data_IF_560627297492
#
_entry.id   IF_560627297492
#
_cell.length_a   1.000
_cell.length_b   1.000
_cell.length_c   1.000
_cell.angle_alpha   90.00
_cell.angle_beta   90.00
_cell.angle_gamma   90.00
#
_symmetry.space_group_name_H-M   'P 1'
#
loop_
_entity.id
_entity.type
_entity.pdbx_description
1 polymer ?
#
# COMPACT_ATOMS: atom_id res chain seq x y z
N UNK A 1 -9.88 -2.55 -2.90
CA UNK A 1 -9.13 -3.48 -1.94
C UNK A 1 -7.99 -4.15 -3.03
N UNK A 2 -6.62 -4.14 -2.74
CA UNK A 2 -6.02 -4.24 -3.32
C UNK A 2 -4.84 -5.30 -2.77
N UNK A 3 -4.27 -6.57 -2.72
CA UNK A 3 -3.89 -7.76 -2.80
C UNK A 3 -3.17 -8.50 -3.33
N UNK A 4 -2.23 -9.57 -3.12
CA UNK A 4 -1.23 -10.46 -3.58
C UNK A 4 -1.89 -11.27 -4.76
N UNK A 5 -3.01 -11.24 -4.98
CA UNK A 5 -3.75 -11.45 -5.90
C UNK A 5 -4.00 -10.58 -7.01
N UNK A 6 -3.99 -9.44 -6.62
CA UNK A 6 -4.15 -7.50 -8.00
C UNK A 6 -5.15 -7.14 -7.25
N UNK A 7 -5.60 -6.23 -7.87
CA UNK A 7 -6.61 -5.08 -7.40
C UNK A 7 -7.85 -5.80 -7.67
N UNK A 8 -9.29 -5.57 -6.58
CA UNK A 8 -10.20 -5.87 -6.60
C UNK A 8 -11.16 -6.96 -5.81
N UNK A 9 -12.10 -6.65 -4.99
CA UNK A 9 -12.48 -7.18 -4.08
C UNK A 9 -13.08 -8.21 -4.23
N UNK A 10 -13.68 -8.60 -5.76
CA UNK A 10 -14.40 -9.57 -5.88
C UNK A 10 -13.04 -11.08 -6.32
N UNK A 11 -11.80 -10.62 -7.19
CA UNK A 11 -10.70 -11.46 -7.02
C UNK A 11 -9.93 -11.33 -5.85
N UNK A 12 -10.20 -10.48 -5.03
CA UNK A 12 -9.34 -11.44 -3.75
C UNK A 12 -10.53 -12.34 -3.07
N UNK A 13 -11.57 -12.16 -3.37
CA UNK A 13 -12.79 -13.29 -2.56
C UNK A 13 -12.46 -14.58 -3.73
N UNK A 14 -13.13 -14.43 -4.44
CA UNK A 14 -12.32 -15.52 -5.34
C UNK A 14 -11.27 -16.49 -4.86
N UNK A 15 -10.40 -15.72 -4.94
CA UNK A 15 -8.99 -16.66 -4.48
C UNK A 15 -8.98 -17.64 -2.81
N UNK A 16 -9.25 -17.05 -1.71
CA UNK A 16 -9.36 -16.64 -0.20
C UNK A 16 -10.61 -17.81 -0.13
N UNK A 17 -11.70 -17.77 -1.10
CA UNK A 17 -12.57 -18.83 -0.95
C UNK A 17 -11.96 -20.23 -1.47
N UNK A 18 -11.31 -20.01 -2.32
CA UNK A 18 -10.99 -21.42 -2.63
C UNK A 18 -9.31 -21.84 -2.27
N UNK A 19 -8.97 -20.78 -0.78
CA UNK A 19 -8.29 -21.59 -0.37
C UNK A 19 -7.09 -21.00 -1.30
N UNK A 20 -6.80 -20.21 -1.54
CA UNK A 20 -5.46 -20.28 -2.85
C UNK A 20 -4.83 -18.88 -1.92
N UNK A 21 -3.24 -18.89 -1.97
CA UNK A 21 -2.08 -18.66 -1.46
C UNK A 21 -1.92 -17.53 -2.06
N UNK A 22 -1.45 -16.51 -1.24
CA UNK A 22 -0.69 -15.16 -2.46
C UNK A 22 0.36 -15.04 -2.17
N UNK A 23 1.06 -16.48 -1.00
CA UNK A 23 2.70 -16.51 -0.99
C UNK A 23 3.65 -16.66 -1.84
N UNK A 24 4.38 -16.02 -2.03
CA UNK A 24 5.52 -16.91 -3.37
C UNK A 24 6.92 -16.55 -3.10
N UNK A 25 7.64 -17.11 -3.97
CA UNK A 25 8.98 -16.67 -3.69
C UNK A 25 9.32 -15.18 -3.94
N UNK A 26 10.07 -14.13 -3.40
CA UNK A 26 10.28 -12.90 -3.70
C UNK A 26 11.60 -12.97 -4.95
N UNK A 27 10.72 -11.97 -6.06
CA UNK A 27 11.19 -12.12 -7.26
C UNK A 27 11.34 -10.95 -7.52
N UNK A 28 11.40 -9.84 -6.69
CA UNK A 28 11.37 -8.18 -6.95
C UNK A 28 12.99 -7.57 -6.86
N UNK A 29 13.48 -8.38 -5.85
CA UNK A 29 14.75 -8.44 -5.67
C UNK A 29 15.30 -10.03 -5.83
N UNK A 30 16.88 -9.96 -5.57
CA UNK A 30 17.38 -11.45 -5.31
C UNK A 30 17.87 -11.24 -3.60
N UNK A 31 17.33 -11.94 -2.85
CA UNK A 31 17.49 -11.85 -1.23
C UNK A 31 18.41 -12.57 -0.89
N UNK A 32 19.04 -11.52 0.03
CA UNK A 32 20.76 -12.23 0.55
C UNK A 32 20.38 -12.33 1.52
N UNK A 33 19.54 -13.38 2.56
CA UNK A 33 19.48 -13.23 3.99
C UNK A 33 18.35 -14.93 3.78
N UNK A 34 17.88 -15.16 4.81
CA UNK A 34 17.50 -15.93 5.13
C UNK A 34 16.01 -16.86 4.84
N UNK A 35 15.17 -15.46 4.71
CA UNK A 35 13.68 -14.97 4.44
C UNK A 35 13.61 -15.21 2.83
N UNK A 36 13.11 -15.72 2.18
CA UNK A 36 13.32 -15.54 0.31
C UNK A 36 11.18 -16.04 0.34
N UNK A 37 10.58 -15.57 1.34
CA UNK A 37 9.25 -15.48 0.33
C UNK A 37 8.43 -14.80 1.12
N UNK A 38 7.81 -13.62 0.61
CA UNK A 38 6.87 -13.07 0.92
C UNK A 38 5.31 -12.72 -0.05
N UNK A 39 4.30 -12.25 0.16
CA UNK A 39 3.11 -12.20 -0.86
C UNK A 39 2.74 -10.80 -0.94
N UNK A 40 3.57 -10.06 -2.15
CA UNK A 40 3.84 -9.30 -2.88
C UNK A 40 2.78 -8.69 -3.74
N UNK A 41 1.98 -7.38 -4.42
CA UNK A 41 1.03 -7.11 -4.69
C UNK A 41 2.15 -6.94 -6.03
N UNK A 42 1.42 -7.81 -7.29
CA UNK A 42 1.84 -7.80 -8.41
C UNK A 42 2.23 -5.87 -9.25
N UNK A 43 3.10 -5.33 -9.56
CA UNK A 43 3.32 -4.61 -10.37
C UNK A 43 2.71 -4.77 -12.03
N UNK A 44 2.59 -5.49 -12.42
CA UNK A 44 1.58 -5.91 -14.01
C UNK A 44 0.36 -5.42 -13.75
N UNK A 45 -0.46 -5.85 -12.12
CA UNK A 45 -1.74 -5.67 -11.92
C UNK A 45 -1.94 -4.20 -11.47
N UNK A 46 -1.24 -3.26 -11.21
CA UNK A 46 -1.62 -1.81 -11.00
C UNK A 46 -1.39 -1.45 -12.18
N UNK A 47 -0.14 -1.87 -12.89
CA UNK A 47 -0.39 -1.03 -14.67
C UNK A 47 -1.92 -1.38 -15.12
N UNK A 48 -2.11 -2.24 -14.95
CA UNK A 48 -3.68 -2.88 -15.81
C UNK A 48 -4.60 -2.59 -15.42
N UNK A 49 -4.90 -2.25 -13.81
CA UNK A 49 -5.99 -1.22 -13.25
C UNK A 49 -5.75 0.23 -12.94
N UNK A 50 -4.63 0.82 -14.37
CA UNK A 50 -4.54 2.20 -14.58
C UNK A 50 -3.78 3.12 -13.22
N UNK A 51 -3.08 2.62 -12.42
CA UNK A 51 -2.65 3.10 -11.24
C UNK A 51 -1.38 4.00 -11.64
N UNK A 52 -0.95 4.37 -12.78
CA UNK A 52 -0.04 5.12 -13.24
C UNK A 52 -0.63 6.00 -13.84
N UNK A 53 -1.44 6.34 -13.71
CA UNK A 53 -2.17 7.57 -14.15
C UNK A 53 -4.05 7.76 -13.69
N UNK A 54 -4.64 8.20 -13.17
CA UNK A 54 -5.71 8.47 -13.08
C UNK A 54 -6.51 7.90 -14.12
N UNK A 55 -8.09 7.28 -13.88
CA UNK A 55 -8.91 6.72 -15.30
C UNK A 55 -8.66 8.52 -16.37
N UNK A 56 -8.23 7.47 -17.60
CA UNK A 56 -8.38 8.65 -19.04
C UNK A 56 -9.51 9.38 -19.21
N UNK A 57 -10.40 8.95 -18.46
CA UNK A 57 -12.12 9.20 -18.28
C UNK A 57 -12.34 10.85 -17.78
N UNK A 58 -11.32 11.12 -16.40
CA UNK A 58 -11.85 12.14 -15.67
C UNK A 58 -10.70 13.32 -15.94
N UNK A 59 -11.02 13.97 -17.07
CA UNK A 59 -10.21 15.21 -17.60
C UNK A 59 -10.24 15.63 -16.34
N UNK A 60 -10.88 16.53 -15.21
CA UNK A 60 -10.43 17.30 -14.20
C UNK A 60 -9.40 16.81 -13.36
N UNK A 61 -9.68 15.48 -13.07
CA UNK A 61 -8.26 15.04 -12.42
C UNK A 61 -6.99 15.01 -13.23
N UNK A 62 -6.70 14.83 -13.91
CA UNK A 62 -5.78 14.78 -14.99
C UNK A 62 -5.58 16.32 -15.28
N UNK A 63 -6.34 17.58 -15.50
CA UNK A 63 -5.94 18.82 -15.43
C UNK A 63 -5.51 19.06 -14.21
N UNK A 64 -5.87 19.06 -12.95
CA UNK A 64 -5.85 19.18 -11.27
C UNK A 64 -4.10 19.06 -11.56
N UNK A 65 -3.63 17.75 -11.95
CA UNK A 65 -2.49 17.26 -11.73
C UNK A 65 -1.86 17.75 -12.90
N UNK A 66 -1.43 18.35 -13.83
CA UNK A 66 -0.57 19.20 -15.04
C UNK A 66 -0.32 18.40 -15.57
N UNK A 67 -0.99 17.14 -15.75
CA UNK A 67 -0.68 15.89 -17.38
C UNK A 67 -0.16 14.87 -16.73
N UNK A 68 -0.11 13.78 -17.31
CA UNK A 68 0.40 12.14 -16.95
C UNK A 68 1.03 12.12 -15.55
N UNK A 69 0.67 11.59 -14.49
CA UNK A 69 1.47 11.61 -13.01
C UNK A 69 2.82 10.87 -13.72
N UNK A 70 3.89 11.48 -13.24
CA UNK A 70 4.82 10.27 -13.41
C UNK A 70 4.90 9.37 -12.46
N UNK A 71 4.63 7.88 -12.92
CA UNK A 71 5.45 7.04 -12.24
C UNK A 71 6.35 6.70 -11.18
N UNK A 72 6.81 7.79 -11.42
CA UNK A 72 8.18 8.02 -9.98
C UNK A 72 8.03 8.57 -9.38
N UNK A 73 7.30 9.72 -9.22
CA UNK A 73 6.33 10.42 -8.33
C UNK A 73 5.86 9.67 -7.14
N UNK A 74 5.27 8.25 -7.30
CA UNK A 74 4.03 7.75 -6.37
C UNK A 74 5.66 5.91 -5.61
N UNK A 75 5.46 5.82 -4.87
CA UNK A 75 5.41 4.87 -3.75
C UNK A 75 4.59 4.24 -4.37
N UNK A 76 4.98 2.71 -3.66
CA UNK A 76 3.80 1.34 -4.42
C UNK A 76 3.01 1.94 -3.33
N UNK A 77 3.01 1.47 -1.89
CA UNK A 77 1.71 2.04 -1.33
C UNK A 77 0.56 3.31 -1.77
N UNK A 78 1.32 4.50 -1.97
CA UNK A 78 0.08 5.07 -2.32
C UNK A 78 -0.65 4.81 -3.81
N UNK A 79 0.23 4.29 -4.73
CA UNK A 79 -0.50 3.58 -5.87
C UNK A 79 -1.72 2.51 -5.94
N UNK A 80 -1.23 1.49 -4.24
CA UNK A 80 -2.46 0.47 -3.84
C UNK A 80 -3.45 1.17 -3.08
N UNK A 81 -2.86 2.35 -2.49
CA UNK A 81 -4.31 2.79 -1.66
C UNK A 81 -5.09 4.06 -2.29
N UNK A 82 -4.69 4.45 -3.60
CA UNK A 82 -5.79 5.13 -4.50
C UNK A 82 -6.48 4.26 -5.36
N UNK A 83 -6.00 3.21 -5.49
CA UNK A 83 -6.57 1.93 -6.65
C UNK A 83 -7.84 1.53 -5.03
N UNK A 84 -7.72 0.90 -4.12
CA UNK A 84 -8.57 0.73 -2.81
C UNK A 84 -9.58 1.82 -2.90
N UNK A 85 -9.25 3.11 -2.94
CA UNK A 85 -9.69 4.02 -2.00
C UNK A 85 -10.76 4.24 -3.19
N UNK A 86 -10.26 4.16 -4.65
CA UNK A 86 -11.25 4.72 -5.83
C UNK A 86 -12.01 3.44 -6.03
N UNK A 87 -12.15 2.71 -5.66
CA UNK A 87 -13.49 1.00 -5.33
C UNK A 87 -13.86 1.24 -4.21
N UNK A 88 -13.44 2.10 -2.79
CA UNK A 88 -14.25 2.42 -2.12
C UNK A 88 -15.53 2.82 -2.67
N UNK A 89 -15.08 4.22 -3.24
CA UNK A 89 -15.95 5.08 -3.86
C UNK A 89 -17.05 4.83 -4.66
N UNK A 90 -16.51 3.99 -5.56
CA UNK A 90 -17.25 3.31 -6.37
C UNK A 90 -18.21 2.38 -6.22
N UNK A 91 -18.20 1.87 -5.27
CA UNK A 91 -18.88 0.87 -4.33
C UNK A 91 -19.91 1.40 -3.32
N UNK A 92 -19.64 2.45 -3.41
CA UNK A 92 -20.71 3.74 -2.10
C UNK A 92 -21.39 3.94 -2.64
N UNK A 93 -21.31 3.98 -4.19
CA UNK A 93 -21.88 5.05 -5.25
C UNK A 93 -22.18 6.19 -4.68
N UNK A 94 -21.32 7.08 -3.96
CA UNK A 94 -20.66 8.14 -4.30
C UNK A 94 -20.16 9.05 -4.59
N UNK A 95 -20.89 10.32 -5.36
CA UNK A 95 -20.20 11.42 -5.97
C UNK A 95 -19.56 12.10 -5.01
N UNK A 96 -18.60 12.40 -4.75
CA UNK A 96 -17.56 13.26 -4.22
C UNK A 96 -17.63 14.38 -4.49
N UNK A 97 -17.97 14.83 -5.12
CA UNK A 97 -17.68 16.55 -6.11
C UNK A 97 -19.01 17.35 -5.49
N UNK A 98 -18.54 18.05 -4.96
CA UNK A 98 -19.21 19.18 -3.60
C UNK A 98 -19.45 18.70 -2.42
N UNK A 99 -18.77 17.70 -1.76
CA UNK A 99 -19.04 17.11 -0.78
C UNK A 99 -17.61 17.05 0.10
N UNK A 100 -17.39 17.40 1.42
CA UNK A 100 -16.44 17.66 2.12
C UNK A 100 -15.76 16.05 2.98
N UNK A 101 -15.48 15.18 1.83
CA UNK A 101 -14.92 13.79 2.29
C UNK A 101 -13.63 13.97 2.74
N UNK A 102 -13.44 13.27 3.32
CA UNK A 102 -11.96 13.17 4.38
C UNK A 102 -11.38 11.73 3.93
N UNK A 103 -9.92 11.99 4.78
CA UNK A 103 -9.22 10.84 4.29
C UNK A 103 -8.74 10.38 5.48
N UNK A 104 -8.76 9.00 6.10
CA UNK A 104 -8.25 9.03 7.50
C UNK A 104 -7.86 7.65 7.18
N UNK A 105 -6.35 7.07 7.13
CA UNK A 105 -5.67 6.03 6.46
C UNK A 105 -4.25 5.45 7.63
N UNK A 106 -4.65 3.85 7.89
CA UNK A 106 -3.23 3.97 8.43
C UNK A 106 -2.18 3.46 7.22
N UNK A 107 -1.08 3.43 7.82
CA UNK A 107 0.36 2.97 7.09
C UNK A 107 1.37 2.93 7.99
N UNK A 108 2.18 1.51 8.56
CA UNK A 108 3.50 1.17 9.20
C UNK A 108 4.30 1.48 8.47
N UNK A 109 4.66 1.43 7.29
CA UNK A 109 5.45 2.04 6.79
C UNK A 109 6.04 3.05 5.65
N UNK A 110 5.19 3.46 4.96
CA UNK A 110 4.66 4.82 3.93
C UNK A 110 5.82 4.26 2.72
N UNK A 111 6.27 5.11 2.33
CA UNK A 111 7.05 5.01 1.28
C UNK A 111 8.70 4.24 1.32
N UNK A 112 8.66 3.17 2.44
CA UNK A 112 9.80 2.88 2.53
C UNK A 112 10.41 2.20 1.10
N UNK A 113 9.80 1.73 0.40
CA UNK A 113 10.12 1.09 -1.11
C UNK A 113 11.12 2.07 -2.03
N UNK A 114 10.94 3.82 -1.94
CA UNK A 114 11.22 4.51 -2.01
C UNK A 114 12.46 5.05 -1.41
N UNK A 115 12.07 5.72 -0.29
CA UNK A 115 13.15 5.86 1.16
C UNK A 115 14.45 4.64 0.52
N UNK A 116 14.15 3.20 0.98
CA UNK A 116 15.59 2.57 0.42
C UNK A 116 16.58 3.02 -0.55
N UNK A 117 15.52 2.72 -1.28
CA UNK A 117 15.96 3.17 -3.17
C UNK A 117 17.19 4.25 -3.59
N UNK A 118 16.78 5.98 -2.60
CA UNK A 118 16.98 6.67 -2.76
C UNK A 118 18.30 7.19 -2.27
N UNK A 119 17.91 6.23 -0.88
CA UNK A 119 19.05 6.39 0.14
C UNK A 119 20.69 5.18 -0.51
N UNK A 120 19.94 4.29 -1.04
CA UNK A 120 20.67 3.40 -1.80
C UNK A 120 21.35 4.37 -2.80
N UNK A 121 21.12 5.25 -3.69
CA UNK A 121 21.51 6.10 -4.74
C UNK A 121 22.75 6.89 -3.96
N UNK A 122 22.20 7.41 -2.95
CA UNK A 122 22.19 8.69 -2.36
C UNK A 122 23.91 8.00 -1.56
N UNK A 123 23.94 7.17 -0.51
CA UNK A 123 24.77 6.66 -0.18
C UNK A 123 26.01 5.79 -0.97
N UNK A 124 25.68 5.24 -2.40
CA UNK A 124 26.67 4.71 -3.25
C UNK A 124 27.14 5.87 -4.17
N UNK A 125 26.95 6.81 -3.94
CA UNK A 125 27.23 8.13 -4.93
C UNK A 125 26.66 8.07 -6.37
N UNK A 126 25.55 8.10 -6.17
CA UNK A 126 24.94 7.67 -7.58
C UNK A 126 23.69 9.26 -7.38
N UNK A 127 24.63 10.20 -7.11
CA UNK A 127 23.60 11.49 -6.58
C UNK A 127 22.98 12.10 -7.75
N UNK A 128 23.00 12.08 -9.19
CA UNK A 128 22.05 12.37 -9.86
C UNK A 128 21.22 11.34 -10.08
N UNK A 129 20.95 10.25 -9.65
CA UNK A 129 20.04 9.65 -9.46
C UNK A 129 18.63 10.09 -8.32
N UNK A 130 19.25 10.86 -7.40
CA UNK A 130 18.46 10.83 -6.46
C UNK A 130 17.05 12.09 -6.67
N UNK A 131 15.96 11.56 -6.68
CA UNK A 131 14.43 12.40 -7.12
C UNK A 131 14.18 13.20 -6.36
N UNK A 132 13.90 15.18 -6.52
CA UNK A 132 13.31 15.80 -6.11
C UNK A 132 11.88 15.31 -5.22
N UNK A 133 11.47 14.35 -5.62
CA UNK A 133 10.26 13.57 -4.52
C UNK A 133 10.62 12.40 -3.21
N UNK A 134 12.28 12.25 -3.45
CA UNK A 134 12.79 11.33 -2.39
C UNK A 134 11.91 11.60 -1.04
N UNK A 135 12.02 12.63 -0.41
CA UNK A 135 11.62 12.82 0.76
C UNK A 135 9.69 12.77 0.70
N UNK A 136 9.05 13.57 0.44
CA UNK A 136 8.00 13.64 0.37
C UNK A 136 7.02 12.28 -0.16
N UNK A 137 7.82 11.56 -0.79
CA UNK A 137 7.59 10.25 -1.35
C UNK A 137 7.03 9.17 -0.33
N UNK A 138 8.44 9.33 -0.07
CA UNK A 138 8.75 8.07 1.01
C UNK A 138 8.29 8.59 2.67
N UNK A 139 7.70 9.85 2.93
CA UNK A 139 7.14 9.85 3.89
C UNK A 139 5.62 9.09 4.34
N UNK A 140 5.66 8.81 5.35
CA UNK A 140 4.29 7.77 5.94
C UNK A 140 3.07 8.85 6.10
N UNK A 141 2.66 10.16 6.08
CA UNK A 141 1.91 11.34 5.87
C UNK A 141 1.64 10.81 3.99
N UNK A 142 2.31 10.76 3.22
CA UNK A 142 1.49 10.87 1.96
C UNK A 142 0.81 10.21 1.16
N UNK A 143 0.29 9.09 2.15
CA UNK A 143 -0.63 8.18 1.62
C UNK A 143 -1.68 8.75 1.52
N UNK A 144 -2.35 9.56 2.77
CA UNK A 144 -3.53 10.56 2.60
C UNK A 144 -3.52 11.19 1.90
N UNK A 145 -2.74 12.05 1.56
CA UNK A 145 -2.22 13.56 0.55
C UNK A 145 -2.77 12.48 -0.74
N UNK A 146 -2.15 11.98 -1.32
CA UNK A 146 -2.16 11.11 -2.12
C UNK A 146 -3.58 10.63 -3.18
N UNK A 147 -4.25 9.66 -1.55
CA UNK A 147 -5.60 9.59 -2.04
C UNK A 147 -6.68 10.87 -1.91
N UNK A 148 -6.12 11.96 -1.58
CA UNK A 148 -7.17 13.11 -2.03
C UNK A 148 -6.71 14.05 -2.96
N UNK A 149 -5.36 14.01 -3.29
CA UNK A 149 -4.98 14.64 -4.88
C UNK A 149 -5.65 13.83 -5.68
N UNK A 150 -5.53 12.23 -5.79
CA UNK A 150 -5.87 12.32 -6.99
C UNK A 150 -7.03 11.64 -6.91
N UNK A 151 -7.98 11.45 -6.03
CA UNK A 151 -9.77 11.84 -6.08
C UNK A 151 -10.08 13.05 -6.11
N UNK A 152 -9.59 14.31 -6.03
CA UNK A 152 -10.08 15.91 -5.49
C UNK A 152 -11.02 15.67 -4.31
N UNK A 153 -10.40 15.36 -3.33
CA UNK A 153 -10.87 15.37 -2.10
C UNK A 153 -10.23 16.61 -1.12
N UNK A 154 -11.38 17.49 -0.31
CA UNK A 154 -10.79 18.38 0.02
C UNK A 154 -11.06 18.40 1.93
N UNK A 155 -11.02 17.46 2.47
CA UNK A 155 -11.76 17.27 3.90
C UNK A 155 -10.36 16.74 4.60
N UNK A 156 -10.78 16.55 6.00
CA UNK A 156 -9.55 15.93 6.65
C UNK A 156 -8.85 15.22 6.65
N UNK A 157 -7.48 15.37 6.01
CA UNK A 157 -5.77 13.95 5.36
C UNK A 157 -5.63 13.66 6.77
N UNK A 158 -5.43 12.69 7.03
CA UNK A 158 -4.78 12.15 8.01
C UNK A 158 -3.95 10.88 7.62
N UNK A 159 -2.89 10.40 8.43
CA UNK A 159 -2.34 8.92 8.43
C UNK A 159 -1.82 8.83 10.06
N UNK A 160 -2.87 7.60 10.16
CA UNK A 160 -2.04 7.31 11.00
C UNK A 160 -1.31 6.21 11.35
N UNK A 161 -0.33 5.89 11.60
CA UNK A 161 1.36 5.24 11.97
C UNK A 161 1.08 4.55 13.43
N UNK A 162 0.89 3.61 13.88
CA UNK A 162 1.06 2.83 14.88
C UNK A 162 1.54 1.47 14.94
N UNK A 163 2.18 0.87 13.79
CA UNK A 163 2.61 0.00 13.40
C UNK A 163 1.91 -1.08 12.65
N UNK A 164 1.39 -1.87 12.98
CA UNK A 164 0.35 -3.18 12.65
C UNK A 164 -0.83 -3.08 12.96
N UNK A 165 -1.52 -2.28 13.23
CA UNK A 165 -2.75 -1.63 13.93
C UNK A 165 -3.01 -0.29 13.52
N UNK A 166 -2.48 0.62 12.49
CA UNK A 166 -2.10 1.55 11.72
C UNK A 166 -3.64 1.36 11.29
N UNK A 167 -4.42 0.48 10.48
CA UNK A 167 -5.39 0.61 9.64
C UNK A 167 -6.50 0.60 10.74
N UNK A 168 -6.92 -0.67 11.78
CA UNK A 168 -7.44 -1.03 13.03
C UNK A 168 -8.01 0.45 13.74
N UNK A 169 -6.80 1.54 13.91
CA UNK A 169 -6.54 2.60 14.77
C UNK A 169 -7.69 3.96 13.21
N UNK A 170 -7.18 3.51 12.35
CA UNK A 170 -7.42 4.81 11.46
C UNK A 170 -9.39 5.10 11.32
N UNK A 171 -9.72 3.04 11.54
CA UNK A 171 -11.32 3.07 11.30
C UNK A 171 -12.13 3.37 12.57
N UNK A 172 -10.97 3.49 13.72
CA UNK A 172 -11.56 3.49 14.86
C UNK A 172 -12.23 4.89 15.26
N UNK A 173 -10.65 5.99 14.88
CA UNK A 173 -10.43 6.85 14.83
C UNK A 173 -11.81 7.64 13.44
N UNK A 174 -11.59 7.47 12.52
CA UNK A 174 -12.91 7.74 11.65
C UNK A 174 -13.96 7.72 11.90
N UNK A 175 -14.45 6.48 13.14
CA UNK A 175 -16.02 6.46 12.78
C UNK A 175 -16.40 7.12 14.17
N UNK A 176 -15.01 7.97 15.36
CA UNK A 176 -15.21 8.78 16.23
C UNK A 176 -15.81 9.90 15.62
N UNK A 177 -14.98 10.21 14.74
CA UNK A 177 -15.24 12.29 14.35
C UNK A 177 -16.47 11.66 14.13
N UNK A 178 -17.40 10.69 12.79
CA UNK A 178 -18.30 10.85 12.22
C UNK A 178 -19.51 10.84 13.24
N UNK A 179 -19.04 9.79 14.81
CA UNK A 179 -20.20 10.09 15.98
C UNK A 179 -20.17 11.57 16.64
N UNK A 180 -19.01 12.29 16.59
CA UNK A 180 -18.81 13.53 17.28
C UNK A 180 -19.59 14.48 15.82
N UNK A 181 -19.77 14.10 14.55
CA UNK A 181 -20.25 15.13 13.74
C UNK A 181 -19.52 16.13 13.63
N UNK A 182 -18.01 15.79 13.09
CA UNK A 182 -17.13 16.40 12.89
C UNK A 182 -16.71 16.29 11.47
N UNK A 183 -17.24 15.41 11.00
CA UNK A 183 -17.22 14.75 9.14
C UNK A 183 -18.41 14.12 9.58
N UNK A 184 -18.88 13.93 8.01
CA UNK A 184 -20.23 13.09 7.50
C UNK A 184 -19.45 12.02 6.96
N UNK A 185 -18.69 12.14 5.69
CA UNK A 185 -18.24 11.19 5.29
C UNK A 185 -16.54 11.48 5.44
N UNK A 186 -15.89 9.75 5.61
CA UNK A 186 -14.46 9.51 5.66
C UNK A 186 -14.04 8.32 4.78
N UNK A 187 -13.27 8.18 3.62
CA UNK A 187 -12.54 7.36 3.64
C UNK A 187 -11.46 6.52 4.44
N UNK A 188 -11.74 5.32 5.00
CA UNK A 188 -10.91 5.04 5.96
C UNK A 188 -10.07 3.32 5.62
N UNK A 189 -8.95 2.91 6.23
CA UNK A 189 -8.51 1.85 5.89
C UNK A 189 -7.05 1.70 6.24
N UNK A 190 -6.37 1.11 5.48
CA UNK A 190 -5.11 1.53 5.62
C UNK A 190 -4.42 0.80 4.54
N UNK A 191 -3.18 0.95 3.89
CA UNK A 191 -2.06 0.47 3.29
C UNK A 191 -0.92 -0.19 3.59
N UNK A 192 0.13 -0.77 3.00
CA UNK A 192 1.64 -0.89 3.04
C UNK A 192 1.88 -1.77 1.72
N UNK A 193 3.27 -1.46 1.23
CA UNK A 193 3.97 -2.03 0.67
C UNK A 193 5.19 -2.21 0.90
N UNK A 194 5.38 -2.90 1.97
CA UNK A 194 6.92 -2.98 2.76
C UNK A 194 7.54 -4.25 2.18
N UNK A 195 7.42 -4.90 1.35
CA UNK A 195 8.18 -5.95 0.90
C UNK A 195 9.54 -5.38 -0.23
N UNK A 196 10.65 -5.10 0.94
CA UNK A 196 11.66 -4.35 0.49
C UNK A 196 12.68 -4.99 1.25
N UNK A 197 14.27 -4.93 0.43
CA UNK A 197 15.07 -5.54 0.40
C UNK A 197 15.48 -5.62 2.56
N UNK A 198 15.82 -3.91 2.94
CA UNK A 198 15.90 -3.84 4.48
C UNK A 198 14.89 -4.36 5.22
N UNK A 199 13.56 -4.10 4.96
CA UNK A 199 12.16 -4.47 5.72
C UNK A 199 12.23 -6.01 5.89
N UNK A 200 12.38 -6.64 4.74
CA UNK A 200 12.56 -8.17 5.24
C UNK A 200 13.98 -8.65 5.85
N UNK A 201 14.89 -7.99 5.25
CA UNK A 201 16.75 -8.08 5.93
C UNK A 201 16.06 -8.02 7.70
N UNK A 202 15.39 -6.72 8.24
CA UNK A 202 15.02 -6.27 9.31
C UNK A 202 14.70 -7.16 10.18
N UNK A 203 13.09 -7.60 9.55
CA UNK A 203 12.45 -8.54 10.07
C UNK A 203 13.07 -9.77 10.46
N UNK A 204 14.09 -10.38 9.21
CA UNK A 204 14.89 -11.60 9.54
C UNK A 204 15.39 -11.55 10.57
N UNK A 205 16.10 -10.39 10.85
CA UNK A 205 17.48 -10.55 12.01
C UNK A 205 16.64 -10.00 13.25
N UNK A 206 14.97 -9.92 13.38
CA UNK A 206 14.24 -10.17 14.55
C UNK A 206 14.22 -11.98 14.50
N UNK A 207 14.43 -12.20 13.84
CA UNK A 207 13.61 -13.81 13.42
C UNK A 207 12.47 -13.78 13.66
N UNK A 208 11.67 -12.99 12.87
CA UNK A 208 9.72 -13.06 13.20
C UNK A 208 9.05 -13.68 12.09
N UNK A 209 10.49 -13.85 11.10
CA UNK A 209 9.45 -13.88 9.75
C UNK A 209 9.80 -15.41 9.36
N UNK A 210 9.12 -16.03 7.95
CA UNK A 210 9.53 -17.38 8.18
C UNK A 210 10.76 -17.69 7.12
N UNK A 211 11.24 -18.62 7.55
CA UNK A 211 12.68 -19.24 7.04
C UNK A 211 12.61 -20.68 6.01
N UNK A 212 11.51 -21.45 6.61
CA UNK A 212 11.64 -22.72 6.54
C UNK A 212 10.93 -23.46 5.41
N UNK A 213 10.36 -22.24 4.94
CA UNK A 213 9.16 -22.58 3.93
C UNK A 213 10.00 -22.05 2.58
N UNK A 214 10.93 -21.91 2.02
CA UNK A 214 11.29 -21.26 1.39
C UNK A 214 11.67 -21.90 -0.43
N UNK A 215 11.38 -23.02 0.17
CA UNK A 215 11.36 -23.96 -1.18
C UNK A 215 9.66 -24.55 -1.55
N UNK A 216 8.72 -24.42 -0.55
CA UNK A 216 7.14 -24.79 -0.45
C UNK A 216 6.44 -23.22 -0.07
N UNK A 217 6.98 -21.80 -0.82
CA UNK A 217 6.18 -20.55 -0.86
C UNK A 217 4.71 -20.90 -0.05
N UNK A 218 3.66 -21.44 -0.73
CA UNK A 218 2.35 -21.46 -0.48
C UNK A 218 2.10 -22.22 1.09
N UNK A 219 3.34 -22.46 1.33
CA UNK A 219 2.52 -23.36 2.98
C UNK A 219 3.23 -21.86 3.99
N UNK A 220 4.13 -21.07 3.42
CA UNK A 220 4.54 -20.46 4.66
C UNK A 220 3.84 -19.67 5.33
N UNK A 221 2.78 -19.17 5.14
CA UNK A 221 1.58 -18.57 6.10
C UNK A 221 1.00 -19.79 6.54
N UNK A 222 1.04 -19.74 7.38
CA UNK A 222 0.28 -20.92 8.34
C UNK A 222 0.07 -20.36 9.77
N UNK A 223 -0.91 -19.39 9.88
CA UNK A 223 -1.13 -19.27 11.49
C UNK A 223 -1.52 -20.31 12.06
N UNK A 224 -1.51 -20.07 13.26
CA UNK A 224 -1.78 -21.27 14.26
C UNK A 224 -1.67 -22.83 14.25
N UNK A 225 -0.59 -22.95 12.89
CA UNK A 225 -0.48 -24.30 12.83
C UNK A 225 0.96 -24.55 13.93
N UNK A 226 1.18 -25.87 13.92
CA UNK A 226 2.21 -26.29 14.87
C UNK A 226 3.28 -26.04 14.39
N UNK A 227 3.58 -26.33 13.21
CA UNK A 227 5.14 -26.07 12.31
C UNK A 227 5.16 -24.65 11.71
N UNK A 228 4.51 -23.81 12.33
CA UNK A 228 4.75 -22.24 11.91
C UNK A 228 6.06 -21.75 12.63
N UNK A 229 6.67 -21.42 12.31
CA UNK A 229 8.33 -20.54 12.16
C UNK A 229 8.17 -19.20 11.93
N UNK A 230 7.37 -18.16 11.63
CA UNK A 230 7.26 -16.78 11.55
C UNK A 230 6.04 -16.67 10.84
N UNK A 231 5.83 -15.22 10.46
CA UNK A 231 4.76 -14.69 9.52
C UNK A 231 5.31 -14.43 8.28
N UNK A 232 4.71 -14.37 7.07
CA UNK A 232 5.39 -13.96 5.79
C UNK A 232 5.25 -12.32 5.56
N UNK A 233 5.68 -11.46 4.88
CA UNK A 233 5.70 -10.10 5.02
C UNK A 233 4.57 -9.88 3.90
N UNK A 234 3.69 -8.89 3.65
CA UNK A 234 2.80 -9.12 2.65
C UNK A 234 2.18 -7.37 2.14
N UNK A 235 1.76 -7.54 1.37
CA UNK A 235 1.16 -5.76 0.66
C UNK A 235 -0.35 -5.91 0.72
N UNK A 236 -0.63 -4.28 0.67
CA UNK A 236 -1.95 -4.51 0.06
C UNK A 236 -3.03 -2.94 0.80
N UNK A 237 -3.79 -2.83 0.24
CA UNK A 237 -4.88 -2.04 0.86
C UNK A 237 -6.43 -2.23 0.67
#
# INVERSE_FOLDING_TARGET
MVSPFGVGRERFWDHISRGVSGTRAITEFEPKFACRVAASVPDDSLVAAGADGVDPGDEAAAAANGGRADPRRYAKVSRIAVLAATEALRDARLDARGLDVGVIVGSGAGGIDVGERQYGDYFGGALHRVSPYAIPVSIVGIVSSEISIALGLHGISHVLSTGCTSSTDAIGYAAMLIRQGDADVLITGGADACVTPGMIFGFTRMRVVTTRYNDCPIEASRPFDRGRDGFVLGEGA
#
